data_IF_593320059709
#
_entry.id   IF_593320059709
#
_cell.length_a   1.000
_cell.length_b   1.000
_cell.length_c   1.000
_cell.angle_alpha   90.00
_cell.angle_beta   90.00
_cell.angle_gamma   90.00
#
_symmetry.space_group_name_H-M   'P 1'
#
loop_
_entity.id
_entity.type
_entity.pdbx_description
1 polymer ?
#
# COMPACT_ATOMS: atom_id res chain seq x y z
N UNK A 1 -7.21 -1.13 -10.78
CA UNK A 1 -6.28 -1.21 -9.04
C UNK A 1 -7.62 0.33 -8.41
N UNK A 2 -7.75 0.08 -7.38
CA UNK A 2 -8.44 0.89 -6.56
C UNK A 2 -7.65 1.15 -5.27
N UNK A 3 -7.41 2.41 -4.72
CA UNK A 3 -6.72 2.99 -3.40
C UNK A 3 -7.59 3.45 -2.74
N UNK A 4 -8.19 3.32 -1.19
CA UNK A 4 -8.63 3.83 -0.22
C UNK A 4 -8.10 4.21 1.28
N UNK A 5 -7.93 5.37 1.80
CA UNK A 5 -7.38 5.89 2.86
C UNK A 5 -8.28 6.44 3.75
N UNK A 6 -8.70 5.74 5.03
CA UNK A 6 -9.40 6.15 6.12
C UNK A 6 -8.85 6.82 7.65
N UNK A 7 -9.34 8.08 7.97
CA UNK A 7 -8.50 8.55 9.28
C UNK A 7 -9.61 9.12 10.19
N UNK A 8 -9.35 8.82 11.24
CA UNK A 8 -10.40 9.45 12.26
C UNK A 8 -11.73 8.75 12.23
N UNK A 9 -11.37 7.37 11.31
CA UNK A 9 -13.25 6.60 11.95
C UNK A 9 -12.81 5.78 12.94
N UNK A 10 -13.73 5.63 13.89
CA UNK A 10 -13.80 4.32 15.14
C UNK A 10 -13.86 2.78 14.36
N UNK A 11 -14.56 2.83 13.47
CA UNK A 11 -14.61 1.59 11.98
C UNK A 11 -13.59 1.93 10.90
N UNK A 12 -12.51 1.95 10.79
CA UNK A 12 -11.66 2.53 9.91
C UNK A 12 -12.18 0.97 8.69
N UNK A 13 -11.50 -0.30 9.44
CA UNK A 13 -11.52 -1.07 8.41
C UNK A 13 -13.21 -1.14 7.79
N UNK A 14 -14.23 -1.25 8.26
CA UNK A 14 -15.15 -1.39 7.26
C UNK A 14 -15.60 -0.17 6.85
N UNK A 15 -15.16 0.68 6.96
CA UNK A 15 -15.11 1.83 6.29
C UNK A 15 -14.18 1.83 5.31
N UNK A 16 -12.92 1.52 4.90
CA UNK A 16 -12.06 0.96 3.91
C UNK A 16 -12.76 -0.13 3.20
N UNK A 17 -13.94 -1.31 3.35
CA UNK A 17 -14.57 -2.21 3.35
C UNK A 17 -15.25 -1.85 2.10
N UNK A 18 -16.43 -0.96 2.69
CA UNK A 18 -17.52 -0.63 2.03
C UNK A 18 -17.03 0.36 0.40
N UNK A 19 -15.75 1.17 1.13
CA UNK A 19 -15.15 2.41 0.10
C UNK A 19 -14.76 0.83 -1.55
N UNK A 20 -13.97 0.28 -0.83
CA UNK A 20 -13.11 -1.01 -2.07
C UNK A 20 -14.09 -1.77 -2.47
N UNK A 21 -15.54 -2.27 -1.59
CA UNK A 21 -16.29 -2.66 -2.33
C UNK A 21 -17.37 -1.73 -3.28
N UNK A 22 -17.41 -0.45 -3.13
CA UNK A 22 -17.86 0.30 -3.89
C UNK A 22 -16.94 0.51 -4.99
N UNK A 23 -15.74 0.38 -5.33
CA UNK A 23 -14.79 0.30 -6.29
C UNK A 23 -14.33 -1.06 -6.87
N UNK A 24 -15.11 -1.99 -6.66
CA UNK A 24 -14.65 -3.44 -6.77
C UNK A 24 -14.32 -3.68 -8.25
N UNK A 25 -15.51 -2.71 -9.23
CA UNK A 25 -15.08 -2.75 -10.66
C UNK A 25 -13.91 -2.06 -11.14
N UNK A 26 -12.94 -1.60 -10.43
CA UNK A 26 -11.83 -0.92 -10.71
C UNK A 26 -10.44 -2.19 -10.27
N UNK A 27 -10.60 -3.72 -9.29
CA UNK A 27 -9.58 -4.61 -9.77
C UNK A 27 -10.60 -5.37 -8.54
N UNK A 28 -10.30 -6.59 -9.11
CA UNK A 28 -11.01 -7.80 -8.87
C UNK A 28 -10.31 -8.95 -8.44
N UNK A 29 -8.88 -8.85 -8.32
CA UNK A 29 -8.09 -9.91 -8.17
C UNK A 29 -7.99 -10.30 -6.93
N UNK A 30 -7.70 -9.16 -6.13
CA UNK A 30 -7.21 -9.25 -4.61
C UNK A 30 -7.60 -8.45 -4.14
N UNK A 31 -8.02 -8.47 -2.88
CA UNK A 31 -8.09 -7.46 -2.18
C UNK A 31 -7.24 -7.40 -0.27
N UNK A 32 -6.95 -6.79 0.14
CA UNK A 32 -6.40 -6.34 1.27
C UNK A 32 -6.72 -4.50 2.51
N UNK A 33 -6.62 -4.50 3.30
CA UNK A 33 -7.05 -3.27 4.46
C UNK A 33 -5.90 -3.47 5.07
N UNK A 34 -4.89 -2.86 5.61
CA UNK A 34 -4.09 -2.19 6.70
C UNK A 34 -4.63 -1.58 7.58
N UNK A 35 -4.87 -1.35 9.22
CA UNK A 35 -5.49 -0.86 9.82
C UNK A 35 -4.32 -0.83 11.03
N UNK A 36 -4.64 0.53 11.55
CA UNK A 36 -3.39 1.23 12.67
C UNK A 36 -4.32 1.69 13.15
N UNK A 37 -4.10 0.83 14.86
CA UNK A 37 -4.54 1.06 16.05
C UNK A 37 -3.13 1.36 17.22
N UNK A 38 -3.32 2.14 18.09
CA UNK A 38 -2.43 2.79 19.02
C UNK A 38 -0.76 2.28 18.48
N UNK A 39 -0.74 2.70 17.51
CA UNK A 39 0.57 2.66 16.63
C UNK A 39 1.11 1.41 16.20
N UNK A 40 0.19 0.65 16.48
CA UNK A 40 0.68 -1.12 15.69
C UNK A 40 -0.35 -1.13 14.52
N UNK A 41 0.12 -1.55 13.53
CA UNK A 41 -0.39 -2.08 11.65
C UNK A 41 -0.58 -3.49 11.97
N UNK A 42 -2.15 -3.82 11.97
CA UNK A 42 -2.33 -5.44 11.28
C UNK A 42 -2.89 -5.14 10.18
N UNK A 43 -2.91 -6.26 9.26
CA UNK A 43 -3.15 -6.20 7.97
C UNK A 43 -3.83 -7.59 7.32
N UNK A 44 -4.73 -7.45 6.70
CA UNK A 44 -5.73 -8.61 5.95
C UNK A 44 -5.42 -8.40 4.65
N UNK A 45 -5.29 -9.61 3.99
CA UNK A 45 -5.44 -9.35 2.39
C UNK A 45 -5.49 -10.74 2.25
N UNK A 46 -6.22 -10.94 0.67
CA UNK A 46 -6.28 -12.36 0.22
C UNK A 46 -6.45 -12.06 -1.69
N UNK A 47 -6.64 -13.13 -2.41
CA UNK A 47 -6.98 -13.05 -3.53
C UNK A 47 -8.76 -13.45 -3.61
N UNK A 48 -9.11 -12.82 -4.73
CA UNK A 48 -10.27 -12.56 -5.06
C UNK A 48 -11.25 -11.72 -4.09
N UNK A 49 -12.65 -11.21 -4.71
CA UNK A 49 -13.29 -9.89 -4.14
C UNK A 49 -13.36 -9.74 -3.18
N UNK A 50 -13.41 -8.52 -2.13
CA UNK A 50 -13.96 -7.72 -0.89
C UNK A 50 -14.77 -8.71 -0.13
N UNK A 51 -15.62 -9.19 -0.91
CA UNK A 51 -16.54 -10.06 -0.29
C UNK A 51 -16.15 -11.52 0.02
N UNK A 52 -15.34 -11.64 -0.95
CA UNK A 52 -14.40 -13.30 -0.55
C UNK A 52 -13.26 -13.04 0.28
N UNK A 53 -12.77 -12.18 0.20
CA UNK A 53 -12.04 -11.61 1.23
C UNK A 53 -11.91 -11.72 2.70
N UNK A 54 -12.68 -10.56 2.64
CA UNK A 54 -13.66 -9.90 3.98
C UNK A 54 -14.79 -10.67 4.60
N UNK A 55 -14.93 -10.96 5.83
CA UNK A 55 -16.23 -11.04 6.99
C UNK A 55 -16.27 -10.74 7.83
N UNK A 56 -17.79 -10.39 8.48
CA UNK A 56 -17.33 -9.51 9.75
C UNK A 56 -16.76 -10.08 10.97
N UNK A 57 -16.31 -11.18 11.30
CA UNK A 57 -14.91 -11.68 12.06
C UNK A 57 -13.73 -10.85 11.64
N UNK A 58 -13.13 -10.92 10.49
CA UNK A 58 -12.27 -10.76 10.24
C UNK A 58 -12.11 -8.44 10.20
N UNK A 59 -13.24 -7.97 9.85
CA UNK A 59 -13.22 -6.86 9.86
C UNK A 59 -13.52 -6.25 11.39
N UNK A 60 -13.91 -7.06 11.90
CA UNK A 60 -13.98 -6.87 14.07
C UNK A 60 -12.94 -6.81 14.52
N UNK A 61 -12.13 -7.97 13.99
CA UNK A 61 -10.11 -7.85 14.37
C UNK A 61 -9.71 -6.45 13.94
N UNK A 62 -9.77 -6.06 12.86
CA UNK A 62 -8.99 -5.34 12.46
C UNK A 62 -9.96 -3.82 13.03
N UNK A 63 -9.12 -3.86 14.39
CA UNK A 63 -9.52 -2.38 15.27
C UNK A 63 -8.40 -1.35 14.83
N UNK A 64 -8.91 0.07 15.03
CA UNK A 64 -8.07 1.15 14.48
C UNK A 64 -9.18 2.06 14.13
N UNK A 65 -8.64 3.57 13.98
CA UNK A 65 -9.05 5.00 13.46
C UNK A 65 -8.36 5.14 12.19
N UNK A 66 -7.06 4.65 11.84
CA UNK A 66 -6.66 5.19 10.66
C UNK A 66 -6.96 3.46 9.69
N UNK A 67 -6.81 3.26 8.03
CA UNK A 67 -6.74 2.51 7.31
C UNK A 67 -6.34 2.78 6.10
N UNK A 68 -6.10 1.86 5.36
CA UNK A 68 -5.71 1.79 3.91
C UNK A 68 -6.15 0.84 3.83
N UNK A 69 -6.64 1.00 1.98
CA UNK A 69 -6.94 -0.51 1.77
C UNK A 69 -6.69 -0.27 0.14
N UNK A 70 -6.50 -1.67 -0.60
CA UNK A 70 -6.14 -1.95 -2.09
C UNK A 70 -7.19 -2.60 -2.68
N UNK A 71 -7.45 -2.34 -3.73
CA UNK A 71 -8.17 -3.54 -4.72
C UNK A 71 -7.07 -3.56 -5.83
N UNK A 72 -6.84 -5.08 -5.89
CA UNK A 72 -5.75 -5.41 -7.50
C UNK A 72 -6.41 -5.36 -8.35
N UNK A 73 -5.87 -4.76 -9.52
CA UNK A 73 -6.27 -5.41 -11.20
C UNK A 73 -4.39 -5.62 -11.59
N UNK A 74 -4.80 -7.17 -12.25
CA UNK A 74 -3.47 -7.39 -12.98
C UNK A 74 -3.46 -7.37 -13.97
N UNK A 75 -2.17 -6.26 -14.39
CA UNK A 75 -1.51 -6.32 -16.15
C UNK A 75 -1.37 -7.42 -16.84
N UNK A 76 -0.94 -8.47 -16.05
CA UNK A 76 0.03 -8.87 -16.37
C UNK A 76 0.54 -10.44 -15.46
N UNK A 77 0.35 -11.83 -15.84
CA UNK A 77 1.33 -12.46 -15.05
C UNK A 77 0.51 -13.45 -14.03
N UNK A 78 0.94 -14.56 -13.36
CA UNK A 78 0.36 -15.52 -12.67
C UNK A 78 0.12 -14.70 -11.29
N UNK A 79 -1.23 -14.58 -11.03
CA UNK A 79 -1.96 -14.46 -9.68
C UNK A 79 -1.21 -15.12 -8.28
N UNK A 80 0.12 -14.59 -7.82
CA UNK A 80 0.49 -15.32 -6.75
C UNK A 80 -0.08 -14.49 -5.35
N UNK A 81 -0.77 -14.98 -4.50
CA UNK A 81 -1.64 -14.45 -3.68
C UNK A 81 -0.12 -13.08 -2.50
N UNK A 82 0.64 -13.43 -2.77
CA UNK A 82 1.90 -12.76 -2.47
C UNK A 82 1.99 -11.10 -3.33
N UNK A 83 1.08 -10.97 -3.77
CA UNK A 83 1.37 -9.86 -5.13
C UNK A 83 -0.15 -9.12 -4.39
N UNK A 84 -1.07 -8.89 -3.37
CA UNK A 84 -1.59 -8.38 -3.04
C UNK A 84 -1.69 -7.48 -1.81
N UNK A 85 -2.04 -6.22 -1.93
CA UNK A 85 -1.35 -5.38 -1.52
C UNK A 85 -2.56 -5.08 -0.13
N UNK A 86 -2.69 -4.04 0.73
CA UNK A 86 -1.13 -3.66 1.49
C UNK A 86 0.31 -4.14 1.45
N UNK A 87 1.24 -4.26 1.18
CA UNK A 87 2.54 -4.35 1.30
C UNK A 87 2.70 -3.79 2.86
N UNK A 88 2.70 -4.31 4.12
CA UNK A 88 3.11 -4.16 5.14
C UNK A 88 4.45 -4.57 5.67
N UNK A 89 5.30 -3.68 6.40
CA UNK A 89 6.68 -4.41 6.76
C UNK A 89 7.56 -3.50 7.98
N UNK A 90 8.13 -3.75 8.72
CA UNK A 90 8.77 -3.29 10.15
C UNK A 90 10.29 -2.60 9.51
N UNK A 91 10.72 -1.55 9.78
CA UNK A 91 11.88 -0.56 9.50
C UNK A 91 11.83 0.12 10.64
N UNK A 92 13.28 1.01 10.43
CA UNK A 92 14.31 1.68 11.56
C UNK A 92 13.35 2.49 12.86
N UNK A 93 12.21 3.30 11.76
CA UNK A 93 10.84 3.93 12.16
C UNK A 93 10.02 3.54 12.70
N UNK A 94 10.01 1.73 12.68
CA UNK A 94 8.93 0.71 13.20
C UNK A 94 7.58 0.25 12.04
N UNK A 95 6.79 0.41 12.15
CA UNK A 95 5.49 -0.36 11.17
C UNK A 95 5.57 0.53 9.71
N UNK A 96 5.62 0.25 8.76
CA UNK A 96 5.06 1.04 7.54
C UNK A 96 4.27 0.30 6.78
N UNK A 97 2.75 0.55 5.92
CA UNK A 97 1.90 -0.12 5.38
C UNK A 97 1.99 0.82 4.09
N UNK A 98 1.80 0.28 2.86
CA UNK A 98 1.66 1.18 1.27
C UNK A 98 0.27 0.29 0.48
N UNK A 99 -0.10 0.78 0.26
CA UNK A 99 -0.79 0.65 -1.19
C UNK A 99 -0.81 1.76 -2.34
N UNK A 100 -0.65 1.00 -3.81
CA UNK A 100 -0.34 1.58 -4.47
C UNK A 100 -1.43 1.63 -6.14
N UNK A 101 -1.56 2.38 -6.21
CA UNK A 101 -2.63 2.14 -7.76
C UNK A 101 -1.59 2.86 -8.96
N UNK A 102 -0.82 2.57 -10.04
CA UNK A 102 -0.01 2.89 -11.03
C UNK A 102 0.73 1.86 -11.40
N UNK A 103 2.15 2.18 -12.03
CA UNK A 103 3.00 1.37 -12.44
C UNK A 103 4.50 2.49 -12.65
N UNK A 104 5.26 1.88 -12.10
CA UNK A 104 6.35 2.48 -12.38
C UNK A 104 7.24 1.84 -13.79
N UNK A 105 7.86 3.09 -14.63
CA UNK A 105 8.09 2.97 -15.78
C UNK A 105 9.53 2.30 -15.41
N UNK A 106 10.30 2.68 -14.36
CA UNK A 106 11.87 1.99 -14.24
C UNK A 106 11.90 1.24 -13.10
N UNK A 107 10.71 0.45 -12.80
CA UNK A 107 10.42 -0.32 -11.64
C UNK A 107 11.77 -1.43 -11.40
N UNK A 108 12.45 -2.26 -13.33
CA UNK A 108 13.38 -3.18 -13.02
C UNK A 108 14.83 -2.60 -12.42
N UNK A 109 15.07 -1.26 -13.02
CA UNK A 109 16.24 -0.45 -12.88
C UNK A 109 16.61 -0.58 -11.19
N UNK A 110 15.49 0.37 -10.67
CA UNK A 110 15.50 0.15 -9.34
C UNK A 110 15.53 -1.10 -8.63
N UNK A 111 14.59 -1.86 -8.67
CA UNK A 111 14.85 -3.06 -8.08
C UNK A 111 16.44 -3.72 -8.35
N UNK A 112 17.21 -3.82 -9.61
CA UNK A 112 18.41 -4.26 -9.88
C UNK A 112 19.73 -3.54 -8.90
N UNK A 113 19.05 -2.18 -8.65
CA UNK A 113 20.16 -1.37 -7.94
C UNK A 113 19.86 -2.16 -5.98
N UNK A 114 18.58 -1.82 -5.63
CA UNK A 114 18.21 -2.05 -4.55
C UNK A 114 18.51 -3.87 -4.57
N UNK A 115 18.75 -4.56 -5.37
CA UNK A 115 19.11 -6.49 -4.94
C UNK A 115 20.74 -6.05 -4.67
N UNK A 116 21.57 -5.14 -5.38
CA UNK A 116 23.13 -5.12 -5.73
C UNK A 116 23.50 -4.46 -4.24
N UNK A 117 22.94 -3.58 -3.57
CA UNK A 117 22.96 -3.36 -2.19
C UNK A 117 22.27 -3.90 -1.44
N UNK A 118 21.90 -5.21 -1.45
CA UNK A 118 21.49 -6.01 -0.33
C UNK A 118 19.90 -6.09 0.02
N UNK A 119 19.35 -5.19 -0.82
CA UNK A 119 17.88 -5.66 -0.52
C UNK A 119 16.96 -6.93 -1.20
N UNK A 120 16.21 -7.51 0.21
CA UNK A 120 15.58 -9.11 -0.49
C UNK A 120 13.89 -8.73 -0.28
N UNK A 121 13.70 -9.26 -1.59
CA UNK A 121 12.40 -9.47 -2.24
C UNK A 121 11.52 -10.46 -2.12
N UNK A 122 10.05 -10.20 -1.63
CA UNK A 122 9.02 -10.85 -1.46
C UNK A 122 8.45 -11.23 -2.39
N UNK A 123 7.97 -10.21 -3.26
CA UNK A 123 7.30 -9.74 -4.72
C UNK A 123 7.62 -9.49 -5.71
N UNK A 124 6.90 -9.66 -6.43
CA UNK A 124 7.50 -8.97 -7.97
C UNK A 124 6.98 -7.37 -8.75
N UNK A 125 6.31 -6.89 -7.20
CA UNK A 125 5.64 -5.90 -7.21
C UNK A 125 6.42 -4.53 -7.29
N UNK A 126 6.08 -3.31 -8.25
CA UNK A 126 7.01 -2.03 -7.99
C UNK A 126 7.00 -1.67 -6.89
N UNK A 127 5.79 -1.79 -5.96
CA UNK A 127 5.44 -1.19 -4.72
C UNK A 127 6.40 -1.59 -3.37
N UNK A 128 7.06 -3.12 -4.01
CA UNK A 128 8.26 -3.29 -2.94
C UNK A 128 9.55 -2.43 -3.08
N UNK A 129 9.77 -2.18 -4.23
CA UNK A 129 10.41 -1.13 -4.25
C UNK A 129 10.68 0.29 -3.65
N UNK A 130 9.25 1.16 -3.35
CA UNK A 130 9.44 2.09 -3.06
C UNK A 130 9.58 1.98 -0.91
N UNK A 131 9.10 0.57 -0.60
CA UNK A 131 9.42 0.06 0.37
C UNK A 131 10.73 0.19 0.90
N UNK A 132 11.51 -0.44 0.16
CA UNK A 132 13.23 -0.40 0.38
C UNK A 132 13.84 0.83 -0.02
N UNK A 133 13.06 1.85 -0.58
CA UNK A 133 13.78 2.62 -0.70
C UNK A 133 13.63 3.39 0.34
N UNK A 134 12.32 3.49 0.69
CA UNK A 134 11.96 4.82 2.58
C UNK A 134 12.80 3.60 3.41
N UNK A 135 12.48 2.71 3.45
CA UNK A 135 13.41 1.83 4.74
C UNK A 135 15.15 1.92 4.81
N UNK A 136 15.95 2.07 3.41
CA UNK A 136 17.11 2.40 3.02
C UNK A 136 17.66 3.63 3.11
N UNK A 137 16.61 4.87 3.49
CA UNK A 137 16.89 6.04 4.16
C UNK A 137 17.13 6.66 5.15
N UNK A 138 18.15 7.28 5.38
CA UNK A 138 18.56 7.09 6.78
C UNK A 138 18.10 8.71 7.32
N UNK A 139 16.99 9.45 6.79
CA UNK A 139 16.66 10.77 7.65
C UNK A 139 15.76 10.33 8.69
N UNK A 140 15.79 11.46 9.54
CA UNK A 140 14.88 11.11 10.52
C UNK A 140 13.72 10.94 10.88
N UNK A 141 12.84 11.52 9.74
CA UNK A 141 11.45 11.90 9.54
C UNK A 141 10.97 11.40 8.32
N UNK A 142 10.00 9.98 8.31
CA UNK A 142 9.28 9.39 7.44
C UNK A 142 8.83 10.44 6.04
N UNK A 143 8.78 11.15 6.44
CA UNK A 143 8.14 12.23 5.11
C UNK A 143 9.53 12.58 4.21
N UNK A 144 10.79 12.72 5.20
CA UNK A 144 12.24 12.86 4.12
C UNK A 144 12.18 11.84 3.15
N UNK A 145 12.36 10.32 4.23
CA UNK A 145 12.63 9.42 3.60
C UNK A 145 11.49 9.37 2.01
N UNK A 146 10.14 9.03 2.37
CA UNK A 146 9.20 9.25 1.52
C UNK A 146 9.37 10.04 0.40
N UNK A 147 10.01 11.49 0.59
CA UNK A 147 10.47 12.33 -0.87
C UNK A 147 11.32 11.77 -1.62
N UNK A 148 12.55 11.47 -0.72
CA UNK A 148 13.81 11.10 -1.14
C UNK A 148 13.46 9.41 -2.28
N UNK A 149 12.74 8.62 -2.06
CA UNK A 149 12.42 8.13 -2.42
C UNK A 149 11.33 7.75 -3.85
N UNK A 150 10.48 9.08 -3.77
CA UNK A 150 9.78 9.53 -4.69
C UNK A 150 11.09 9.91 -5.93
N UNK A 151 11.99 10.84 -5.63
CA UNK A 151 12.55 11.37 -6.60
C UNK A 151 13.45 10.21 -7.12
N UNK A 152 13.73 9.04 -6.86
CA UNK A 152 14.32 7.49 -7.70
C UNK A 152 13.09 6.86 -8.17
N UNK A 153 11.31 7.32 -7.79
CA UNK A 153 10.92 6.44 -9.12
C UNK A 153 10.39 7.14 -9.78
N UNK A 154 10.27 6.69 -11.42
CA UNK A 154 9.21 7.04 -12.11
C UNK A 154 8.49 6.79 -12.75
N UNK A 155 7.37 7.48 -13.04
CA UNK A 155 6.01 6.74 -13.74
C UNK A 155 4.46 7.71 -12.74
N UNK A 156 3.22 6.84 -13.48
CA UNK A 156 2.19 7.28 -13.01
C UNK A 156 1.91 6.56 -12.04
N UNK A 157 1.91 7.56 -10.52
CA UNK A 157 1.16 6.36 -9.27
C UNK A 157 0.30 7.27 -8.62
N UNK A 158 -0.79 6.67 -7.68
CA UNK A 158 -1.38 7.13 -6.59
C UNK A 158 -0.38 6.52 -5.23
N UNK A 159 -0.15 6.65 -3.95
CA UNK A 159 0.13 5.93 -2.96
C UNK A 159 -0.93 5.95 -2.06
N UNK A 160 -0.95 5.42 -0.95
CA UNK A 160 -0.92 5.87 0.14
C UNK A 160 0.06 5.30 1.18
N UNK A 161 0.69 5.54 2.11
CA UNK A 161 1.67 5.66 2.83
C UNK A 161 1.42 5.95 4.32
N UNK A 162 0.86 4.25 5.03
CA UNK A 162 0.55 4.39 6.44
C UNK A 162 1.37 4.14 7.58
N UNK A 163 2.22 5.06 8.37
CA UNK A 163 2.98 4.89 9.45
C UNK A 163 2.36 4.60 10.85
N UNK A 164 2.48 4.05 11.65
CA UNK A 164 2.41 4.31 13.77
C UNK A 164 0.94 5.29 13.58
N UNK A 165 1.72 6.64 13.37
CA UNK A 165 1.22 8.35 13.52
C UNK A 165 0.22 8.91 12.17
N UNK A 166 1.09 8.52 11.40
CA UNK A 166 0.72 9.15 9.40
C UNK A 166 0.08 8.30 8.95
N UNK A 167 -0.79 9.06 7.60
CA UNK A 167 -1.24 8.42 6.41
C UNK A 167 -0.96 9.62 5.83
N UNK A 168 -0.16 8.85 4.84
CA UNK A 168 0.81 10.06 3.31
C UNK A 168 -0.53 9.39 2.08
N UNK A 169 -0.46 10.68 1.56
CA UNK A 169 -1.49 10.56 0.33
C UNK A 169 -0.81 11.20 -0.96
N UNK A 170 -0.33 10.59 -1.42
CA UNK A 170 1.04 11.31 -2.83
C UNK A 170 0.08 10.74 -3.99
N UNK A 171 0.78 11.82 -4.45
CA UNK A 171 0.05 11.54 -6.36
C UNK A 171 1.54 11.71 -7.09
N UNK A 172 1.59 11.55 -8.35
CA UNK A 172 2.98 11.93 -9.28
C UNK A 172 3.00 13.04 -9.37
N UNK A 173 3.70 13.82 -9.98
CA UNK A 173 3.80 15.08 -10.45
C UNK A 173 2.69 15.75 -11.49
N UNK A 174 2.61 14.40 -12.10
CA UNK A 174 2.04 15.11 -13.52
C UNK A 174 0.23 14.58 -13.44
N UNK A 175 -0.11 14.40 -12.34
CA UNK A 175 -1.67 13.79 -11.78
C UNK A 175 -2.43 12.71 -13.00
N UNK A 176 -1.69 11.77 -13.35
CA UNK A 176 -1.58 10.74 -14.48
C UNK A 176 -3.19 10.16 -13.33
N UNK A 177 -3.09 9.69 -12.55
CA UNK A 177 -3.64 8.85 -12.01
C UNK A 177 -4.85 9.94 -10.99
N UNK A 178 -6.19 9.67 -11.24
CA UNK A 178 -6.96 10.71 -9.97
C UNK A 178 -6.64 10.05 -8.77
N UNK A 179 -6.61 11.16 -7.83
CA UNK A 179 -6.41 10.81 -6.36
C UNK A 179 -7.82 12.17 -5.35
N UNK A 180 -8.50 12.40 -4.98
CA UNK A 180 -9.44 13.09 -4.31
C UNK A 180 -9.32 12.48 -2.51
N UNK A 181 -9.29 13.96 -1.81
CA UNK A 181 -9.38 14.11 -0.71
C UNK A 181 -10.95 14.14 -0.11
#
# INVERSE_FOLDING_TARGET
CAIVGIINSKDAARTAYYALFSMQHRGQEASGISVCNDGEISTHKGNGLVTEVFNEEILSSLKGDMAIGHNRYATAGKNSGRDAQPIAANYALGQISIVHNGNLVNKDEVRDELIKDGAIFQTNMDTENIIHLIARNHDEHLQDRIIAALDKIKGAYCLLVQSRHKTFAIRDRWGVRPLSL
#
